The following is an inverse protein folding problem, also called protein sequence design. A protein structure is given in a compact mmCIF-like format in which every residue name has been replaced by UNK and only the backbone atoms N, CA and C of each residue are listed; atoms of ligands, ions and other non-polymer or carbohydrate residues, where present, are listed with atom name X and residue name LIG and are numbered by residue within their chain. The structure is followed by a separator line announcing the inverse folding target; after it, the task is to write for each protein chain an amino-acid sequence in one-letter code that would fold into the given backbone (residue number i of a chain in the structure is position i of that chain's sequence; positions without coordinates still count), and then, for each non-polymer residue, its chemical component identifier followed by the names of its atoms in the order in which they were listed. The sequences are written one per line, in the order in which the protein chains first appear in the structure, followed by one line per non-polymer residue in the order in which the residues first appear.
data_IF_662915930293
#
_entry.id   IF_662915930293
#
_cell.length_a   1.000
_cell.length_b   1.000
_cell.length_c   1.000
_cell.angle_alpha   90.00
_cell.angle_beta   90.00
_cell.angle_gamma   90.00
#
_symmetry.space_group_name_H-M   'P 1'
#
loop_
_entity.id
_entity.type
_entity.pdbx_description
1 polymer ?
#
# COMPACT_ATOMS: atom_id res chain seq x y z
N UNK A 1 16.82 -2.73 -31.78
CA UNK A 1 15.89 -1.70 -30.64
C UNK A 1 17.04 -0.88 -29.90
N UNK A 2 16.36 0.08 -29.91
CA UNK A 2 17.13 0.99 -29.06
C UNK A 2 17.47 1.46 -27.99
N UNK A 3 18.60 1.41 -27.23
CA UNK A 3 19.01 0.65 -25.95
C UNK A 3 18.09 1.48 -25.13
N UNK A 4 17.45 2.89 -25.27
CA UNK A 4 16.55 3.83 -24.60
C UNK A 4 15.44 3.04 -24.17
N UNK A 5 14.97 2.34 -25.27
CA UNK A 5 13.29 1.65 -25.62
C UNK A 5 13.32 0.52 -24.81
N UNK A 6 14.67 -0.45 -24.58
CA UNK A 6 14.50 -1.89 -23.72
C UNK A 6 14.73 -1.19 -22.60
N UNK A 7 15.29 -0.24 -22.03
CA UNK A 7 15.15 0.52 -20.14
C UNK A 7 14.05 0.96 -20.42
N UNK A 8 13.43 1.61 -21.19
CA UNK A 8 12.23 2.31 -20.80
C UNK A 8 10.82 0.90 -20.57
N UNK A 9 11.03 0.08 -21.20
CA UNK A 9 10.07 -0.98 -21.42
C UNK A 9 10.55 -1.83 -20.02
N UNK A 10 11.64 -1.35 -19.59
CA UNK A 10 11.50 -2.40 -18.25
C UNK A 10 11.24 -1.88 -17.10
N UNK A 11 11.52 -0.42 -17.10
CA UNK A 11 11.13 0.63 -16.32
C UNK A 11 9.36 0.51 -15.93
N UNK A 12 8.44 0.68 -17.64
CA UNK A 12 7.60 0.19 -17.54
C UNK A 12 7.04 -0.88 -16.90
N UNK A 13 7.57 -2.14 -17.03
CA UNK A 13 7.29 -3.16 -16.57
C UNK A 13 7.48 -3.25 -14.82
N UNK A 14 8.54 -2.98 -14.22
CA UNK A 14 9.04 -2.64 -12.98
C UNK A 14 7.80 -1.86 -12.24
N UNK A 15 7.57 -0.81 -13.27
CA UNK A 15 6.57 0.05 -12.32
C UNK A 15 4.95 -0.34 -12.47
N UNK A 16 4.46 -1.55 -13.20
CA UNK A 16 3.44 -2.13 -13.28
C UNK A 16 3.67 -3.16 -12.34
N UNK A 17 5.12 -3.96 -11.78
CA UNK A 17 5.26 -5.06 -11.06
C UNK A 17 5.12 -4.48 -9.80
N UNK A 18 5.57 -3.18 -9.74
CA UNK A 18 5.00 -2.69 -8.19
C UNK A 18 4.14 -2.39 -7.90
N UNK A 19 3.18 -1.84 -8.50
CA UNK A 19 1.50 -1.34 -8.36
C UNK A 19 0.61 -2.90 -8.60
N UNK A 20 1.04 -3.94 -8.79
CA UNK A 20 1.22 -5.49 -8.79
C UNK A 20 0.85 -5.85 -7.49
N UNK A 21 1.99 -5.56 -6.91
CA UNK A 21 2.55 -5.97 -5.32
C UNK A 21 2.27 -5.25 -4.50
N UNK A 22 1.80 -3.56 -4.79
CA UNK A 22 0.83 -2.55 -4.00
C UNK A 22 -0.61 -3.50 -3.85
N UNK A 23 -1.07 -3.91 -4.78
CA UNK A 23 -2.38 -4.15 -4.96
C UNK A 23 -2.36 -5.60 -3.95
N UNK A 24 -1.66 -6.67 -4.13
CA UNK A 24 -1.71 -7.74 -3.41
C UNK A 24 -1.50 -7.25 -1.39
N UNK A 25 -0.47 -6.31 -1.61
CA UNK A 25 -0.05 -6.32 -0.29
C UNK A 25 -1.18 -5.34 0.16
N UNK A 26 -1.79 -4.35 -0.34
CA UNK A 26 -2.73 -3.68 0.67
C UNK A 26 -3.91 -3.88 0.41
N UNK A 27 -4.10 -4.86 -0.35
CA UNK A 27 -5.84 -5.73 -0.26
C UNK A 27 -6.13 -5.31 1.45
N UNK A 28 -5.37 -5.64 2.47
CA UNK A 28 -5.57 -6.03 3.49
C UNK A 28 -6.55 -4.31 4.10
N UNK A 29 -5.68 -2.89 3.52
CA UNK A 29 -6.39 -2.13 3.83
C UNK A 29 -8.11 -1.32 3.54
N UNK A 30 -8.44 -2.29 2.50
CA UNK A 30 -10.19 -2.33 2.20
C UNK A 30 -10.56 -3.26 2.87
N UNK A 31 -10.24 -4.50 2.68
CA UNK A 31 -10.50 -6.07 3.10
C UNK A 31 -10.37 -6.49 4.53
N UNK A 32 -9.75 -6.25 5.35
CA UNK A 32 -9.14 -7.16 6.61
C UNK A 32 -10.40 -7.12 7.45
N UNK A 33 -10.97 -6.11 7.64
CA UNK A 33 -11.85 -5.81 8.67
C UNK A 33 -13.56 -6.67 8.36
N UNK A 34 -13.52 -6.53 7.05
CA UNK A 34 -15.03 -6.93 6.38
C UNK A 34 -14.80 -8.37 6.73
N UNK A 35 -13.61 -9.20 6.16
CA UNK A 35 -12.94 -10.25 6.22
C UNK A 35 -12.98 -10.96 7.65
N UNK A 36 -12.52 -10.37 8.52
CA UNK A 36 -12.34 -10.37 9.93
C UNK A 36 -13.61 -10.87 10.46
N UNK A 37 -14.87 -10.03 10.31
CA UNK A 37 -16.14 -9.40 10.92
C UNK A 37 -16.93 -10.70 10.26
N UNK A 38 -16.92 -11.51 8.95
CA UNK A 38 -17.15 -12.32 8.47
C UNK A 38 -18.45 -11.46 7.76
N UNK A 39 -18.48 -10.29 7.66
CA UNK A 39 -19.70 -9.76 6.50
C UNK A 39 -19.33 -10.12 4.96
N UNK A 40 -18.22 -10.21 5.03
CA UNK A 40 -17.69 -10.64 3.20
C UNK A 40 -16.86 -11.78 3.57
N UNK A 41 -17.03 -12.89 2.32
CA UNK A 41 -16.11 -14.08 2.16
C UNK A 41 -15.12 -13.89 1.86
N UNK A 42 -13.74 -14.43 2.37
CA UNK A 42 -12.87 -13.86 1.63
C UNK A 42 -12.73 -13.61 0.62
N UNK A 43 -12.98 -14.73 -0.51
CA UNK A 43 -12.71 -14.85 -1.86
C UNK A 43 -13.63 -13.44 -2.44
N UNK A 44 -14.33 -13.37 -2.01
CA UNK A 44 -15.25 -12.91 -2.26
C UNK A 44 -15.15 -11.04 -2.09
N UNK A 45 -14.78 -10.63 -1.04
CA UNK A 45 -14.23 -9.48 -0.59
C UNK A 45 -13.10 -9.02 -1.55
N UNK A 46 -11.85 -9.82 -1.82
CA UNK A 46 -10.97 -9.65 -2.93
C UNK A 46 -11.27 -9.40 -4.35
N UNK A 47 -12.08 -10.09 -4.95
CA UNK A 47 -12.92 -9.55 -6.00
C UNK A 47 -13.39 -8.43 -6.24
N UNK A 48 -14.48 -8.44 -5.22
CA UNK A 48 -14.84 -6.95 -5.11
C UNK A 48 -14.15 -5.73 -5.10
N UNK A 49 -12.81 -5.92 -4.44
CA UNK A 49 -12.13 -5.17 -3.93
C UNK A 49 -11.21 -4.60 -5.12
N UNK A 50 -11.22 -5.46 -6.03
CA UNK A 50 -9.80 -5.37 -7.26
C UNK A 50 -10.88 -4.76 -8.56
N UNK A 51 -12.32 -4.94 -8.41
CA UNK A 51 -13.45 -4.26 -9.68
C UNK A 51 -13.57 -2.88 -9.04
N UNK A 52 -13.60 -2.52 -7.74
CA UNK A 52 -13.72 -1.40 -7.07
C UNK A 52 -12.27 -0.58 -6.78
N UNK A 53 -10.81 -1.08 -6.88
CA UNK A 53 -9.74 -0.33 -7.09
C UNK A 53 -9.48 0.05 -8.86
N UNK A 54 -10.07 -0.54 -9.57
CA UNK A 54 -10.08 -0.46 -11.21
C UNK A 54 -10.56 0.36 -11.07
N UNK A 55 -12.19 0.70 -11.06
CA UNK A 55 -12.69 2.00 -11.17
C UNK A 55 -12.71 2.72 -10.65
N UNK A 56 -11.82 2.87 -9.09
CA UNK A 56 -11.06 4.11 -8.26
C UNK A 56 -9.95 4.70 -8.95
N UNK A 57 -9.26 4.15 -10.00
CA UNK A 57 -8.42 4.73 -10.42
C UNK A 57 -8.46 5.59 -11.67
N UNK A 58 -9.40 5.87 -12.23
CA UNK A 58 -10.21 6.27 -13.22
C UNK A 58 -10.85 8.02 -12.79
N UNK A 59 -11.03 8.16 -11.22
CA UNK A 59 -11.66 9.42 -10.51
C UNK A 59 -11.07 10.68 -10.67
N UNK A 60 -9.47 10.31 -10.16
CA UNK A 60 -8.53 11.61 -10.55
C UNK A 60 -7.25 11.39 -10.52
N UNK A 61 -6.87 12.26 -10.79
CA UNK A 61 -4.83 11.95 -12.01
C UNK A 61 -3.88 12.77 -10.11
N UNK A 62 -4.44 14.13 -9.61
CA UNK A 62 -4.20 14.84 -8.83
C UNK A 62 -2.93 14.31 -7.97
N UNK A 63 -2.74 12.96 -7.69
CA UNK A 63 -1.72 12.15 -6.92
C UNK A 63 -0.74 11.69 -7.98
N UNK A 64 -1.09 11.37 -9.77
CA UNK A 64 -0.26 11.13 -10.14
C UNK A 64 0.68 12.42 -10.45
N UNK A 65 0.17 13.57 -10.65
CA UNK A 65 0.33 15.01 -10.87
C UNK A 65 1.82 15.12 -10.10
N UNK A 66 1.36 14.94 -8.95
CA UNK A 66 2.10 15.46 -7.42
C UNK A 66 3.73 14.11 -7.36
N UNK A 67 2.99 13.01 -8.01
CA UNK A 67 4.57 12.37 -7.82
C UNK A 67 5.24 12.29 -9.56
N UNK A 68 4.73 12.34 -10.42
CA UNK A 68 5.55 12.77 -11.72
C UNK A 68 6.38 14.15 -11.34
N UNK A 69 6.06 15.08 -10.95
CA UNK A 69 6.49 16.54 -10.65
C UNK A 69 7.02 16.86 -9.68
N UNK A 70 6.37 16.26 -8.62
CA UNK A 70 6.15 16.85 -7.35
C UNK A 70 7.24 16.36 -6.44
N UNK A 71 8.14 15.76 -6.15
CA UNK A 71 8.92 15.14 -5.00
C UNK A 71 10.20 15.24 -5.90
N UNK A 72 10.98 15.01 -7.03
CA UNK A 72 12.48 14.88 -7.19
C UNK A 72 12.37 15.94 -8.62
N UNK A 73 13.39 16.72 -9.43
CA UNK A 73 13.72 17.62 -10.14
C UNK A 73 13.45 17.05 -11.44
N UNK A 74 12.90 16.89 -12.43
CA UNK A 74 12.40 16.06 -13.52
C UNK A 74 13.62 16.17 -14.48
N UNK A 75 14.01 17.29 -14.43
CA UNK A 75 15.28 17.78 -15.59
C UNK A 75 16.67 16.86 -14.82
N UNK A 76 17.13 16.36 -13.51
CA UNK A 76 18.22 15.87 -13.24
C UNK A 76 17.20 13.86 -13.00
N UNK A 77 16.19 13.68 -13.53
CA UNK A 77 15.87 12.45 -13.28
C UNK A 77 16.25 11.58 -14.67
N UNK A 78 16.79 10.19 -14.42
CA UNK A 78 17.26 9.55 -15.84
C UNK A 78 15.75 8.04 -15.14
N UNK A 79 16.43 7.07 -16.47
CA UNK A 79 15.22 6.32 -16.72
C UNK A 79 16.02 4.89 -15.31
N UNK A 80 17.24 5.05 -15.02
CA UNK A 80 17.56 4.17 -14.31
C UNK A 80 18.10 4.65 -13.05
N UNK A 81 17.75 5.89 -12.51
CA UNK A 81 16.95 6.41 -11.29
C UNK A 81 15.82 6.19 -10.55
N UNK A 82 14.97 6.26 -12.08
CA UNK A 82 13.55 5.83 -11.68
C UNK A 82 13.47 4.20 -11.88
N UNK A 83 14.45 3.42 -11.99
CA UNK A 83 14.29 2.10 -12.03
C UNK A 83 14.50 1.65 -10.33
N UNK A 84 15.68 1.66 -10.57
CA UNK A 84 16.18 1.76 -9.33
C UNK A 84 15.38 2.22 -8.17
N UNK A 85 14.50 3.48 -8.31
CA UNK A 85 13.80 3.81 -7.12
C UNK A 85 12.95 2.74 -6.88
N UNK A 86 12.05 2.06 -7.76
CA UNK A 86 10.71 1.24 -8.27
C UNK A 86 11.54 0.02 -7.30
N UNK A 87 12.87 -0.13 -7.83
CA UNK A 87 13.52 -1.62 -7.13
C UNK A 87 13.57 -1.51 -5.41
N UNK A 88 13.32 -0.35 -4.84
CA UNK A 88 13.66 0.21 -3.42
C UNK A 88 12.17 -0.18 -2.95
N UNK A 89 11.08 0.06 -3.66
CA UNK A 89 9.64 0.08 -3.39
C UNK A 89 9.12 -1.30 -3.60
N UNK A 90 9.63 -2.23 -4.25
CA UNK A 90 9.67 -2.87 -4.83
C UNK A 90 9.55 -4.40 -3.68
N UNK A 91 11.06 -4.21 -3.36
CA UNK A 91 11.60 -5.38 -2.14
C UNK A 91 11.40 -4.85 -0.79
N UNK A 92 10.69 -3.91 -0.56
CA UNK A 92 10.06 -3.31 0.57
C UNK A 92 8.49 -4.02 0.72
N UNK A 93 8.35 -3.66 -0.48
CA UNK A 93 6.89 -4.54 -0.61
C UNK A 93 6.82 -6.08 -0.30
N UNK A 94 7.64 -6.66 -0.80
CA UNK A 94 7.77 -7.71 -0.64
C UNK A 94 7.89 -8.44 0.29
N UNK A 95 9.16 -8.18 1.08
CA UNK A 95 9.56 -8.00 1.76
C UNK A 95 8.49 -8.24 3.31
N UNK A 96 8.24 -6.91 3.45
CA UNK A 96 7.20 -6.89 4.33
C UNK A 96 5.67 -7.17 4.24
N UNK A 97 5.32 -7.64 3.00
CA UNK A 97 4.54 -8.84 3.12
C UNK A 97 5.07 -10.16 3.57
N UNK A 98 5.71 -10.41 3.33
CA UNK A 98 6.61 -11.80 3.38
C UNK A 98 6.17 -12.39 4.71
N UNK A 99 6.48 -10.74 5.64
CA UNK A 99 5.96 -11.25 7.10
C UNK A 99 4.72 -10.90 7.34
N UNK A 100 4.14 -10.16 6.68
CA UNK A 100 2.81 -9.83 6.94
C UNK A 100 2.59 -8.67 7.93
N UNK A 101 3.95 -7.90 7.39
CA UNK A 101 3.46 -6.34 8.17
C UNK A 101 3.08 -5.27 7.60
N UNK A 102 1.92 -4.84 8.12
CA UNK A 102 1.06 -3.72 7.27
C UNK A 102 2.10 -2.35 7.59
N UNK A 103 2.87 -2.23 5.76
CA UNK A 103 3.86 -1.20 6.02
C UNK A 103 3.26 -0.18 4.43
N UNK A 104 3.82 0.88 4.63
CA UNK A 104 3.41 2.11 3.67
C UNK A 104 3.99 1.96 2.05
N UNK A 105 3.24 1.22 1.28
CA UNK A 105 4.12 1.08 -0.06
C UNK A 105 4.27 2.35 -0.20
N UNK A 106 3.51 3.59 -0.02
CA UNK A 106 3.64 4.89 -0.75
C UNK A 106 5.12 5.23 -0.14
N UNK A 107 5.50 5.30 1.15
CA UNK A 107 6.47 5.56 1.53
C UNK A 107 7.82 4.61 0.65
N UNK A 108 6.91 3.21 0.81
CA UNK A 108 8.89 2.43 -0.10
C UNK A 108 8.88 3.23 -1.30
N UNK A 109 7.95 3.76 -1.85
CA UNK A 109 8.15 4.18 -3.24
C UNK A 109 8.89 5.44 -3.41
N UNK A 110 8.40 6.24 -2.52
CA UNK A 110 8.83 7.82 -2.61
C UNK A 110 10.18 7.40 -1.97
N UNK A 111 10.94 6.66 -0.54
CA UNK A 111 11.82 6.48 0.04
C UNK A 111 12.71 5.83 -1.25
N UNK A 112 12.63 5.23 -2.21
CA UNK A 112 13.42 4.11 -3.33
C UNK A 112 13.38 5.48 -4.28
N UNK A 113 12.61 6.04 -4.59
CA UNK A 113 13.27 7.16 -5.93
C UNK A 113 13.80 8.65 -5.12
N UNK A 114 13.75 8.72 -3.95
CA UNK A 114 14.81 9.91 -3.13
C UNK A 114 16.32 9.02 -2.90
N UNK A 115 16.18 7.55 -2.47
CA UNK A 115 17.57 7.52 -2.38
C UNK A 115 18.28 7.28 -3.45
N UNK A 116 17.71 6.76 -4.57
CA UNK A 116 18.48 6.48 -6.12
C UNK A 116 18.79 7.79 -6.45
N UNK A 117 17.62 8.82 -6.49
CA UNK A 117 18.49 10.49 -6.99
C UNK A 117 19.08 11.09 -5.72
N UNK A 118 19.19 11.19 -4.29
CA UNK A 118 20.11 11.34 -3.94
C UNK A 118 22.06 10.83 -4.61
N UNK A 119 21.94 9.62 -4.77
CA UNK A 119 23.22 8.87 -4.59
C UNK A 119 23.58 9.62 -6.62
N UNK A 120 22.38 9.27 -7.17
CA UNK A 120 22.50 9.57 -9.09
C UNK A 120 23.28 11.29 -9.41
N UNK A 121 22.21 12.36 -8.17
CA UNK A 121 22.04 13.45 -9.04
C UNK A 121 22.18 14.68 -7.70
N UNK A 122 22.43 13.91 -6.37
CA UNK A 122 22.95 14.75 -5.13
C UNK A 122 21.40 15.31 -4.44
N UNK A 123 21.53 15.99 -3.66
CA UNK A 123 20.65 16.57 -2.54
C UNK A 123 19.70 17.44 -3.47
N UNK A 124 20.33 18.71 -3.96
CA UNK A 124 19.65 19.53 -5.22
C UNK A 124 18.64 19.17 -6.19
N UNK A 125 18.73 17.85 -6.39
CA UNK A 125 17.84 17.24 -6.67
C UNK A 125 16.23 16.36 -6.27
N UNK A 126 16.51 16.59 -4.87
CA UNK A 126 15.11 16.20 -4.34
C UNK A 126 14.57 17.42 -3.72
N UNK A 127 13.43 17.46 -3.75
CA UNK A 127 12.74 18.41 -3.12
C UNK A 127 11.78 17.98 -2.17
N UNK A 128 12.97 18.60 -1.07
CA UNK A 128 12.67 18.44 0.30
C UNK A 128 11.60 18.97 1.11
N UNK A 129 11.43 19.69 0.46
CA UNK A 129 10.03 20.93 1.56
C UNK A 129 8.72 20.37 0.75
N UNK A 130 8.99 19.84 -0.46
CA UNK A 130 7.65 18.85 -0.97
C UNK A 130 7.71 17.83 -0.39
N UNK A 131 8.72 16.90 -0.22
CA UNK A 131 8.34 15.35 0.70
C UNK A 131 8.06 15.90 2.27
N UNK A 132 8.51 17.20 2.72
CA UNK A 132 7.97 17.36 3.86
C UNK A 132 6.24 17.53 4.01
N UNK A 133 6.10 18.33 3.51
CA UNK A 133 4.60 18.93 3.54
C UNK A 133 3.60 17.99 2.44
N UNK A 134 3.76 17.39 1.68
CA UNK A 134 3.02 16.38 0.84
C UNK A 134 3.40 14.99 1.05
N UNK A 135 4.55 14.94 1.98
CA UNK A 135 4.63 12.72 2.46
C UNK A 135 4.79 13.19 4.05
N UNK A 136 5.42 13.47 4.57
CA UNK A 136 6.12 13.59 6.19
C UNK A 136 4.83 14.21 7.39
N UNK A 137 4.24 15.09 7.00
CA UNK A 137 3.29 15.83 7.67
C UNK A 137 1.81 14.92 7.69
N UNK A 138 1.65 14.59 6.12
CA UNK A 138 -0.04 13.42 5.97
C UNK A 138 0.50 12.29 6.86
N UNK A 139 1.62 11.52 6.64
CA UNK A 139 2.16 10.56 7.54
C UNK A 139 1.63 10.45 8.88
N UNK A 140 1.68 11.07 9.12
CA UNK A 140 1.61 11.38 10.73
C UNK A 140 0.19 12.30 10.85
N UNK A 141 -0.23 13.34 9.96
CA UNK A 141 -1.52 13.87 10.73
C UNK A 141 -2.53 12.91 10.17
N UNK A 142 -2.72 12.04 9.01
CA UNK A 142 -3.59 11.28 8.42
C UNK A 142 -4.16 10.35 9.57
N UNK A 143 -3.14 9.48 9.94
CA UNK A 143 -3.52 8.23 10.80
C UNK A 143 -4.50 8.70 12.03
N UNK A 144 -3.43 9.76 12.59
CA UNK A 144 -4.50 10.39 13.63
C UNK A 144 -5.07 10.86 13.65
N UNK A 145 -5.53 11.65 12.53
CA UNK A 145 -7.24 11.97 12.04
C UNK A 145 -7.99 11.07 12.07
N UNK A 146 -7.93 10.04 11.35
CA UNK A 146 -8.47 8.28 11.03
C UNK A 146 -8.57 7.70 12.51
N UNK A 147 -7.56 7.87 13.03
CA UNK A 147 -8.06 7.17 14.29
C UNK A 147 -9.20 8.12 15.53
N UNK A 148 -9.21 9.24 15.06
CA UNK A 148 -9.92 10.28 15.45
C UNK A 148 -11.32 10.12 14.80
N UNK A 149 -11.42 10.11 13.83
CA UNK A 149 -12.51 9.88 12.60
C UNK A 149 -13.52 8.82 13.79
N UNK A 150 -12.35 7.56 13.18
CA UNK A 150 -12.86 6.47 13.70
C UNK A 150 -13.45 6.13 15.27
N UNK A 151 -12.73 6.16 16.25
CA UNK A 151 -12.56 6.54 17.41
C UNK A 151 -14.31 7.04 17.80
N UNK A 152 -14.98 8.57 17.29
CA UNK A 152 -16.02 9.29 17.13
C UNK A 152 -17.05 8.36 16.41
N UNK A 153 -16.87 8.07 15.64
CA UNK A 153 -17.45 7.20 14.61
C UNK A 153 -18.14 6.05 15.35
N UNK A 154 -17.18 5.05 16.21
CA UNK A 154 -17.51 3.97 16.62
C UNK A 154 -18.53 4.21 17.90
N UNK A 155 -18.04 5.62 18.84
CA UNK A 155 -18.81 5.75 19.88
C UNK A 155 -20.07 6.06 19.28
N UNK A 156 -20.34 6.71 18.37
CA UNK A 156 -21.35 7.48 18.39
C UNK A 156 -22.41 5.98 17.63
N UNK A 157 -21.69 5.37 16.87
CA UNK A 157 -23.00 3.91 16.16
C UNK A 157 -23.38 3.22 17.69
N UNK A 158 -22.35 2.73 18.60
CA UNK A 158 -23.20 2.16 19.67
C UNK A 158 -23.93 2.96 20.57
N UNK A 159 -23.65 4.05 20.77
CA UNK A 159 -24.92 5.11 21.27
C UNK A 159 -25.99 5.33 20.72
N UNK A 160 -25.70 5.55 19.17
CA UNK A 160 -27.50 5.55 18.43
C UNK A 160 -28.03 4.14 18.77
N UNK A 161 -27.36 3.35 18.52
CA UNK A 161 -27.66 1.77 18.49
C UNK A 161 -28.01 1.52 20.08
N UNK A 162 -27.95 1.67 20.66
CA UNK A 162 -27.93 1.36 22.23
C UNK A 162 -29.00 0.48 22.25
N UNK A 163 -30.37 1.10 21.93
CA UNK A 163 -31.90 0.53 22.32
C UNK A 163 -31.55 -1.04 20.82
N UNK A 164 -31.47 -0.90 20.41
CA UNK A 164 -31.41 -1.92 18.89
C UNK A 164 -31.06 -3.32 19.34
N UNK A 165 -32.18 -4.16 18.94
CA UNK A 165 -31.45 -5.58 19.68
C UNK A 165 -30.20 -6.19 18.36
N UNK A 166 -29.01 -6.70 19.54
CA UNK A 166 -27.96 -7.16 19.13
C UNK A 166 -27.83 -7.48 17.66
N UNK A 167 -28.58 -8.75 16.92
CA UNK A 167 -28.81 -9.35 16.15
C UNK A 167 -29.17 -9.03 14.97
N UNK A 168 -30.10 -7.67 15.16
CA UNK A 168 -30.61 -6.48 14.08
C UNK A 168 -29.60 -5.52 13.88
N UNK A 169 -29.19 -5.21 14.86
CA UNK A 169 -28.00 -3.94 14.71
C UNK A 169 -26.64 -4.97 14.02
N UNK A 170 -26.27 -6.08 14.35
CA UNK A 170 -25.09 -6.76 13.59
C UNK A 170 -25.55 -7.32 12.42
N UNK A 171 -26.84 -7.56 11.88
CA UNK A 171 -27.26 -7.81 10.54
C UNK A 171 -27.22 -6.61 9.96
N UNK A 172 -27.49 -5.49 10.04
CA UNK A 172 -27.41 -4.03 9.45
C UNK A 172 -26.49 -3.47 8.72
N UNK A 173 -25.46 -3.74 10.44
CA UNK A 173 -24.34 -3.25 10.07
C UNK A 173 -23.05 -3.97 9.32
N UNK A 174 -23.67 -5.63 9.03
CA UNK A 174 -23.23 -6.25 8.07
C UNK A 174 -23.29 -5.78 6.54
N UNK A 175 -24.49 -5.31 5.90
CA UNK A 175 -24.77 -4.84 5.04
C UNK A 175 -24.30 -3.43 5.04
N UNK A 176 -24.26 -2.36 5.97
CA UNK A 176 -23.22 -1.35 6.33
C UNK A 176 -21.69 -1.14 5.53
N UNK A 177 -21.38 -2.39 6.55
CA UNK A 177 -19.95 -2.93 6.64
C UNK A 177 -19.35 -3.11 4.81
N UNK A 178 -20.22 -3.75 3.83
CA UNK A 178 -20.27 -4.29 2.68
C UNK A 178 -19.94 -2.76 2.25
N UNK A 179 -20.90 -1.69 2.17
CA UNK A 179 -20.90 -0.39 1.39
C UNK A 179 -19.91 0.04 1.81
N UNK A 180 -19.09 0.34 3.01
CA UNK A 180 -18.56 1.34 3.71
C UNK A 180 -16.40 0.33 3.04
N UNK A 181 -16.66 -1.00 3.06
CA UNK A 181 -15.59 -1.58 2.37
C UNK A 181 -15.26 -1.63 0.78
N UNK A 182 -16.26 -1.02 -0.07
CA UNK A 182 -16.46 -0.76 -1.19
C UNK A 182 -15.91 0.26 -1.30
N UNK A 183 -16.60 1.64 -0.45
CA UNK A 183 -16.00 3.12 -0.65
C UNK A 183 -14.14 3.28 -0.27
N UNK A 184 -13.81 2.50 0.79
CA UNK A 184 -12.57 1.65 1.30
C UNK A 184 -11.46 1.31 -0.30
N UNK A 185 -12.45 0.29 -0.81
CA UNK A 185 -11.67 0.24 -2.09
C UNK A 185 -11.73 0.96 -3.75
N UNK A 186 -12.78 1.48 -3.72
CA UNK A 186 -12.23 2.63 -4.33
C UNK A 186 -11.78 3.55 -3.93
N UNK A 187 -11.59 4.20 -2.75
CA UNK A 187 -10.90 5.09 -2.19
C UNK A 187 -9.04 4.29 -2.45
N UNK A 188 -9.26 3.79 -1.81
CA UNK A 188 -7.59 2.99 -2.31
C UNK A 188 -7.19 2.89 -4.05
N UNK A 189 -7.84 2.57 -4.86
CA UNK A 189 -7.47 2.36 -5.90
C UNK A 189 -7.26 4.06 -6.75
N UNK A 190 -8.50 4.92 -6.00
CA UNK A 190 -8.17 6.42 -6.79
C UNK A 190 -6.73 6.87 -6.07
N UNK A 191 -6.05 6.97 -4.87
CA UNK A 191 -5.32 7.62 -4.48
C UNK A 191 -3.69 6.50 -5.10
N UNK A 192 -4.08 4.86 -5.10
CA UNK A 192 -2.75 4.44 -4.68
C UNK A 192 -2.42 3.86 -6.10
N UNK A 193 -3.27 3.59 -7.22
CA UNK A 193 -2.77 3.62 -8.56
C UNK A 193 -2.20 4.58 -9.23
N UNK A 194 -2.51 5.80 -8.46
CA UNK A 194 -2.20 7.19 -9.28
C UNK A 194 -0.30 7.09 -9.02
N UNK A 195 0.32 6.39 -8.06
CA UNK A 195 1.14 6.92 -7.87
C UNK A 195 2.14 6.01 -9.11
N UNK A 196 1.80 4.92 -9.01
CA UNK A 196 2.64 4.00 -10.51
C UNK A 196 2.04 5.09 -11.71
N UNK A 197 0.80 5.45 -11.87
CA UNK A 197 0.13 6.49 -13.29
C UNK A 197 1.68 7.18 -13.25
N UNK A 198 2.15 8.16 -11.81
CA UNK A 198 3.08 9.12 -11.88
C UNK A 198 4.23 8.22 -11.95
N UNK A 199 4.72 7.72 -11.63
CA UNK A 199 5.92 7.03 -12.06
C UNK A 199 6.35 7.02 -12.95
N UNK A 200 5.56 5.77 -13.84
CA UNK A 200 5.33 5.57 -15.17
C UNK A 200 5.63 7.24 -15.91
N UNK A 201 4.65 8.40 -15.87
CA UNK A 201 4.44 8.99 -16.37
C UNK A 201 6.08 10.23 -16.44
N UNK A 202 6.53 10.34 -15.23
CA UNK A 202 8.08 10.60 -15.01
C UNK A 202 9.20 9.66 -15.72
N UNK A 203 8.70 8.18 -15.71
CA UNK A 203 9.43 7.51 -16.75
C UNK A 203 10.05 8.27 -17.96
N UNK A 204 8.20 8.41 -18.43
CA UNK A 204 7.52 8.77 -19.95
C UNK A 204 8.76 10.07 -20.42
N UNK A 205 8.42 11.04 -19.48
CA UNK A 205 8.94 12.59 -19.54
C UNK A 205 10.74 12.06 -19.80
N UNK A 206 11.12 11.69 -18.69
CA UNK A 206 12.80 11.41 -18.39
C UNK A 206 12.97 10.68 -19.69
N UNK A 207 12.41 10.25 -20.65
CA UNK A 207 12.62 8.91 -21.55
C UNK A 207 12.62 10.19 -23.13
N UNK A 208 11.63 11.68 -22.67
CA UNK A 208 11.52 12.38 -23.70
C UNK A 208 10.20 12.29 -25.12
N UNK A 209 9.69 10.70 -24.21
CA UNK A 209 8.71 9.95 -24.87
C UNK A 209 6.96 11.09 -24.60
N UNK A 210 7.08 11.99 -24.04
CA UNK A 210 6.12 13.28 -23.11
C UNK A 210 6.47 14.58 -22.88
N UNK A 211 6.15 15.19 -22.81
CA UNK A 211 6.21 16.69 -22.52
C UNK A 211 6.22 16.94 -20.92
N UNK A 212 6.89 17.37 -20.65
CA UNK A 212 7.10 17.82 -18.61
C UNK A 212 5.00 18.30 -18.19
N UNK A 213 4.37 18.84 -19.13
CA UNK A 213 3.05 19.51 -18.89
C UNK A 213 1.92 18.34 -19.26
N UNK A 214 2.60 17.44 -20.15
CA UNK A 214 1.62 16.55 -20.60
C UNK A 214 1.00 15.44 -19.35
N UNK A 215 -0.23 15.52 -19.26
CA UNK A 215 -1.21 15.04 -18.52
C UNK A 215 -0.50 13.10 -18.74
N UNK A 216 -1.07 12.40 -17.75
CA UNK A 216 -0.79 10.82 -17.80
C UNK A 216 -2.03 10.14 -18.73
N UNK A 217 -0.76 9.59 -19.81
CA UNK A 217 -1.41 8.96 -20.89
C UNK A 217 -2.29 7.80 -20.39
N UNK A 218 -3.68 8.01 -21.29
CA UNK A 218 -4.44 7.03 -21.11
C UNK A 218 -4.11 5.66 -21.29
N UNK A 219 -3.75 5.32 -21.71
CA UNK A 219 -3.10 3.27 -21.49
C UNK A 219 -2.34 3.31 -20.49
N UNK A 220 -1.42 4.18 -19.58
CA UNK A 220 -0.66 4.09 -18.50
C UNK A 220 -1.77 4.11 -17.33
N UNK A 221 -3.00 5.01 -17.22
CA UNK A 221 -4.02 4.47 -16.09
C UNK A 221 -4.87 3.43 -16.62
N UNK A 222 -5.07 2.94 -17.48
CA UNK A 222 -5.81 1.56 -17.49
C UNK A 222 -4.71 0.31 -17.46
N UNK A 223 -3.36 0.41 -17.87
CA UNK A 223 -2.36 -0.26 -17.13
C UNK A 223 -1.95 -0.32 -15.97
N UNK A 224 -1.94 0.70 -15.09
CA UNK A 224 -2.33 1.35 -13.42
C UNK A 224 -3.16 0.54 -12.85
N UNK A 225 -4.11 0.76 -13.19
CA UNK A 225 -5.42 0.25 -13.17
C UNK A 225 -5.96 -1.26 -13.50
N UNK A 226 -5.18 -1.53 -14.12
CA UNK A 226 -4.88 -3.21 -13.82
C UNK A 226 -4.37 -4.09 -13.58
N UNK A 227 -2.90 -3.57 -13.30
CA UNK A 227 -2.35 -4.07 -12.42
C UNK A 227 -2.50 -4.23 -10.80
N UNK A 228 -2.73 -3.00 -9.98
CA UNK A 228 -3.58 -2.83 -8.87
C UNK A 228 -4.21 -3.80 -8.66
N UNK A 229 -5.70 -4.10 -9.90
CA UNK A 229 -6.64 -5.11 -9.85
C UNK A 229 -5.89 -6.49 -9.61
N UNK A 230 -5.37 -7.22 -10.19
CA UNK A 230 -5.23 -8.34 -9.91
C UNK A 230 -4.24 -8.28 -9.50
N UNK A 231 -3.88 -7.80 -8.74
CA UNK A 231 -2.76 -7.49 -7.37
C UNK A 231 -4.01 -7.95 -5.87
N UNK A 232 -5.06 -6.74 -6.35
CA UNK A 232 -5.81 -6.97 -5.63
C UNK A 232 -6.48 -8.22 -5.45
N UNK A 233 -6.81 -8.95 -6.59
CA UNK A 233 -7.73 -9.99 -6.51
C UNK A 233 -6.86 -11.15 -6.38
N UNK A 234 -5.78 -11.25 -5.77
CA UNK A 234 -4.87 -12.43 -5.40
C UNK A 234 -4.75 -12.41 -3.91
N UNK A 235 -5.01 -11.16 -3.33
CA UNK A 235 -5.11 -11.04 -1.67
C UNK A 235 -4.20 -11.36 -1.04
N UNK A 236 -3.86 -10.36 -0.14
CA UNK A 236 -2.72 -9.98 0.70
C UNK A 236 -3.26 -10.94 1.66
N UNK A 237 -3.25 -12.36 1.98
CA UNK A 237 -3.44 -12.91 2.84
C UNK A 237 -2.77 -12.65 4.26
N UNK A 238 -1.62 -12.44 4.18
CA UNK A 238 -0.90 -12.25 5.09
C UNK A 238 -0.79 -11.04 6.37
N UNK A 239 -1.27 -10.00 5.72
CA UNK A 239 -1.59 -8.67 5.81
C UNK A 239 -2.97 -8.84 6.11
N UNK A 240 -3.83 -9.05 5.63
CA UNK A 240 -5.14 -9.54 5.84
C UNK A 240 -5.23 -9.98 7.05
N UNK A 241 -4.87 -10.75 7.66
CA UNK A 241 -5.18 -11.43 8.95
C UNK A 241 -4.16 -10.55 10.14
N UNK A 242 -3.08 -9.63 9.88
CA UNK A 242 -2.81 -8.84 10.67
C UNK A 242 -3.40 -8.08 11.20
N UNK A 243 -4.07 -7.04 9.93
CA UNK A 243 -5.37 -5.90 9.83
C UNK A 243 -6.33 -6.23 10.61
N UNK A 244 -6.71 -7.69 9.71
CA UNK A 244 -8.61 -8.12 10.95
C UNK A 244 -7.95 -8.92 11.70
N UNK A 245 -7.07 -9.83 12.48
CA UNK A 245 -7.60 -10.11 13.69
C UNK A 245 -6.23 -9.93 14.49
N UNK A 246 -5.09 -8.68 14.30
CA UNK A 246 -4.41 -8.84 15.10
C UNK A 246 -4.13 -7.12 15.88
N UNK A 247 -4.67 -6.57 15.42
CA UNK A 247 -5.04 -5.11 16.13
C UNK A 247 -5.62 -5.23 17.31
N UNK A 248 -6.88 -5.36 16.83
CA UNK A 248 -8.60 -5.26 18.16
C UNK A 248 -9.13 -6.81 17.35
N UNK A 249 -10.02 -6.77 18.53
CA UNK A 249 -11.27 -7.71 17.93
C UNK A 249 -12.19 -6.95 17.21
N UNK A 250 -12.93 -6.57 16.37
CA UNK A 250 -13.53 -6.34 15.02
C UNK A 250 -15.16 -6.47 14.99
N UNK A 251 -16.07 -6.50 15.43
CA UNK A 251 -17.70 -6.59 15.29
C UNK A 251 -18.16 -5.71 13.98
N UNK A 252 -18.82 -5.80 13.27
CA UNK A 252 -19.71 -5.25 11.96
C UNK A 252 -19.96 -4.07 12.39
N UNK A 253 -20.12 -3.00 13.70
CA UNK A 253 -20.54 -1.78 13.34
C UNK A 253 -18.77 -1.13 13.88
N UNK A 254 -18.00 -1.47 14.32
CA UNK A 254 -16.59 -1.23 14.49
C UNK A 254 -16.29 -0.82 13.04
N UNK A 255 -16.38 -2.53 12.73
CA UNK A 255 -16.07 -2.52 10.88
C UNK A 255 -16.02 -1.06 10.17
N UNK A 256 -17.41 -0.71 10.18
CA UNK A 256 -18.31 -0.17 9.37
C UNK A 256 -17.47 1.57 9.68
N UNK A 257 -17.65 1.74 11.26
CA UNK A 257 -17.06 2.45 11.08
C UNK A 257 -15.11 3.17 11.31
N UNK A 258 -14.54 1.82 11.14
CA UNK A 258 -13.31 2.04 10.57
C UNK A 258 -12.99 2.50 8.88
N UNK A 259 -13.98 1.48 8.35
CA UNK A 259 -13.72 1.96 7.31
C UNK A 259 -14.36 2.91 6.58
N UNK A 260 -15.25 3.96 6.92
CA UNK A 260 -16.09 4.37 6.88
C UNK A 260 -15.06 6.08 7.00
N UNK A 261 -14.45 5.60 7.88
CA UNK A 261 -12.92 6.78 8.41
C UNK A 261 -12.41 6.28 7.48
N UNK A 262 -11.61 5.33 7.03
CA UNK A 262 -10.29 5.13 6.31
C UNK A 262 -11.16 6.15 4.98
N UNK A 263 -12.05 5.85 4.37
CA UNK A 263 -13.05 6.19 2.87
C UNK A 263 -12.85 7.59 2.67
N UNK A 264 -13.33 8.56 4.12
CA UNK A 264 -13.10 9.44 4.18
C UNK A 264 -12.07 10.46 3.76
N UNK A 265 -11.05 9.81 4.97
CA UNK A 265 -9.34 10.34 4.92
C UNK A 265 -9.09 10.30 3.58
N UNK A 266 -8.44 9.03 2.97
CA UNK A 266 -8.53 8.43 1.93
C UNK A 266 -9.00 9.52 0.57
N UNK A 267 -10.24 9.75 0.29
CA UNK A 267 -11.08 10.53 -0.66
C UNK A 267 -10.59 11.75 -0.01
N UNK A 268 -10.62 12.44 0.44
CA UNK A 268 -9.82 13.69 0.97
C UNK A 268 -8.63 13.98 0.76
N UNK A 269 -7.71 12.95 1.11
CA UNK A 269 -6.44 13.38 0.83
C UNK A 269 -5.90 13.66 -1.15
N UNK A 270 -6.90 12.52 -1.72
CA UNK A 270 -6.86 12.65 -3.21
C UNK A 270 -7.29 13.60 -3.67
N UNK A 271 -8.50 14.33 -3.38
CA UNK A 271 -8.97 15.26 -3.70
C UNK A 271 -7.75 16.86 -4.06
N UNK A 272 -7.14 16.64 -2.58
CA UNK A 272 -5.67 17.72 -2.74
C UNK A 272 -4.33 17.26 -2.95
N UNK A 273 -4.36 15.84 -4.31
CA UNK A 273 -3.26 15.12 -4.42
C UNK A 273 -2.37 15.01 -3.17
N UNK A 274 -2.43 14.59 -2.74
CA UNK A 274 -1.37 14.09 -1.71
C UNK A 274 -1.13 12.39 -1.25
N UNK A 275 0.33 12.14 -1.81
CA UNK A 275 -0.02 10.34 -2.16
C UNK A 275 0.18 9.73 -0.48
N UNK A 276 -0.42 9.84 -0.15
CA UNK A 276 -0.52 9.72 1.61
C UNK A 276 -0.69 7.87 1.45
N UNK A 277 0.21 7.29 2.69
CA UNK A 277 -0.23 6.10 3.22
C UNK A 277 -1.48 5.20 3.23
N UNK A 278 -2.24 4.72 2.39
CA UNK A 278 -3.64 4.02 2.82
C UNK A 278 -3.26 2.76 4.19
N UNK A 279 -2.45 2.32 4.19
CA UNK A 279 -1.90 1.27 4.94
C UNK A 279 -2.31 2.32 6.66
N UNK A 280 -1.43 3.33 6.79
CA UNK A 280 -1.23 4.54 8.11
C UNK A 280 -2.63 4.41 8.35
N UNK A 281 -3.68 5.05 7.53
CA UNK A 281 -5.19 5.53 7.58
C UNK A 281 -5.75 4.48 7.83
N UNK A 282 -6.12 3.28 7.39
CA UNK A 282 -6.88 2.24 7.54
C UNK A 282 -6.23 1.48 9.62
N UNK A 283 -5.09 1.42 9.05
CA UNK A 283 -4.49 1.03 10.39
C UNK A 283 -4.96 1.59 11.68
N UNK A 284 -4.84 3.24 11.84
CA UNK A 284 -5.79 4.39 12.61
C UNK A 284 -6.91 4.06 12.06
N UNK A 285 -7.72 3.82 11.52
CA UNK A 285 -9.09 3.75 11.98
C UNK A 285 -9.53 2.19 12.50
N UNK A 286 -8.69 1.23 12.33
CA UNK A 286 -8.87 0.09 13.31
C UNK A 286 -8.71 0.34 14.48
N UNK A 287 -7.67 1.22 14.60
CA UNK A 287 -6.99 0.86 15.93
C UNK A 287 -7.87 2.00 16.75
N UNK A 288 -8.67 3.31 16.05
CA UNK A 288 -9.66 4.32 16.44
C UNK A 288 -10.83 3.74 16.68
N UNK A 289 -11.05 2.98 15.93
CA UNK A 289 -12.72 1.44 16.47
C UNK A 289 -12.39 1.07 18.12
N UNK A 290 -10.93 -0.19 17.89
CA UNK A 290 -10.70 -0.50 19.11
C UNK A 290 -11.09 0.33 20.33
N UNK A 291 -10.26 1.43 19.84
CA UNK A 291 -10.67 3.07 21.26
C UNK A 291 -12.18 3.16 21.75
N UNK A 292 -12.93 3.24 20.75
CA UNK A 292 -14.48 3.91 20.24
C UNK A 292 -15.12 3.16 20.94
N UNK A 293 -14.99 1.53 20.97
CA UNK A 293 -15.47 0.31 22.02
C UNK A 293 -15.36 0.21 22.94
N UNK A 294 -13.75 0.36 23.31
CA UNK A 294 -13.01 -0.77 24.23
C UNK A 294 -11.72 -0.33 24.54
N UNK A 295 -10.67 0.31 24.66
CA UNK A 295 -9.25 0.65 24.97
C UNK A 295 -8.70 -0.49 25.18
N UNK A 296 -9.40 -1.50 26.19
CA UNK A 296 -8.75 -2.70 26.44
C UNK A 296 -8.41 -3.79 25.39
N UNK A 297 -8.85 -3.35 24.72
CA UNK A 297 -9.01 -4.82 23.36
C UNK A 297 -7.90 -3.88 22.13
N UNK A 298 -7.23 -2.98 22.29
CA UNK A 298 -6.08 -2.61 21.27
C UNK A 298 -5.12 -3.32 21.91
N UNK A 299 -4.51 -4.40 20.73
CA UNK A 299 -3.04 -4.62 20.76
C UNK A 299 -1.72 -3.96 20.58
N UNK A 300 -1.50 -2.78 21.76
CA UNK A 300 -0.77 -1.90 21.43
C UNK A 300 0.76 -2.64 21.48
N UNK A 301 1.31 -3.71 21.80
CA UNK A 301 2.37 -4.27 21.52
C UNK A 301 2.76 -4.31 19.74
N UNK A 302 1.71 -4.70 19.07
CA UNK A 302 1.27 -5.05 17.41
C UNK A 302 1.50 -3.63 16.92
N UNK A 303 0.50 -2.97 17.40
CA UNK A 303 0.43 -0.92 16.93
C UNK A 303 1.69 -0.66 16.65
N UNK A 304 2.50 -0.53 17.69
CA UNK A 304 3.66 -0.10 18.22
C UNK A 304 4.75 -0.75 16.60
N UNK A 305 5.08 -1.99 16.72
CA UNK A 305 5.60 -2.69 15.51
C UNK A 305 5.01 -2.18 14.15
N UNK A 306 4.20 -2.09 13.95
CA UNK A 306 3.39 -1.29 12.82
C UNK A 306 4.35 0.26 12.64
N UNK A 307 3.96 1.43 14.01
CA UNK A 307 4.72 2.01 14.09
C UNK A 307 6.30 1.99 13.64
N UNK A 308 6.77 1.44 14.61
CA UNK A 308 7.90 1.13 14.06
C UNK A 308 8.73 1.01 12.65
N UNK A 309 7.65 -0.19 11.89
CA UNK A 309 7.79 -0.27 10.25
C UNK A 309 7.64 0.66 9.02
N UNK A 310 6.47 1.74 10.40
CA UNK A 310 6.08 2.69 9.14
C UNK A 310 7.65 3.89 9.53
N UNK A 311 8.18 3.75 10.31
CA UNK A 311 9.56 5.00 10.65
C UNK A 311 10.29 4.75 10.02
N UNK A 312 10.28 3.03 9.55
CA UNK A 312 11.85 2.38 9.18
C UNK A 312 11.77 2.74 7.64
N UNK A 313 10.24 2.53 6.76
CA UNK A 313 9.55 2.14 5.41
C UNK A 313 10.80 3.00 4.73
N UNK A 314 10.48 4.55 4.63
CA UNK A 314 11.00 5.34 3.88
C UNK A 314 12.54 5.34 3.71
N UNK A 315 13.13 5.17 5.15
CA UNK A 315 14.79 5.41 5.20
C UNK A 315 15.35 3.96 4.53
N UNK A 316 14.94 2.68 4.68
CA UNK A 316 14.91 1.49 4.18
C UNK A 316 14.66 1.19 2.73
N UNK A 317 13.96 1.89 2.13
CA UNK A 317 13.68 1.88 0.85
C UNK A 317 14.46 2.89 -0.05
N UNK A 318 14.72 3.84 0.52
CA UNK A 318 15.88 4.35 0.33
C UNK A 318 17.34 3.69 0.06
N UNK A 319 17.69 3.38 0.98
CA UNK A 319 19.02 2.83 1.09
C UNK A 319 18.94 1.52 -0.14
N UNK A 320 17.97 0.93 -0.48
CA UNK A 320 17.53 0.12 -1.39
C UNK A 320 17.51 0.49 -2.89
N UNK A 321 17.10 1.57 -2.89
CA UNK A 321 17.02 2.08 -3.78
C UNK A 321 18.47 2.77 -4.46
N UNK A 322 18.65 3.29 -3.52
CA UNK A 322 20.81 3.98 -4.01
C UNK A 322 21.57 2.30 -4.20
N UNK A 323 21.10 1.74 -3.68
CA UNK A 323 21.94 0.66 -3.56
C UNK A 323 21.78 0.43 -5.38
N UNK A 324 20.62 -0.40 -5.77
CA UNK A 324 19.96 -0.53 -6.96
C UNK A 324 20.31 0.30 -8.23
N UNK A 325 20.36 1.56 -7.83
CA UNK A 325 21.05 2.28 -8.47
C UNK A 325 23.04 2.38 -8.63
N UNK A 326 23.25 2.66 -7.58
CA UNK A 326 24.97 2.36 -7.81
C UNK A 326 25.37 1.20 -8.58
N UNK A 327 24.22 -0.08 -8.15
CA UNK A 327 25.41 -1.69 -8.78
C UNK A 327 24.60 -0.98 -10.44
N UNK A 328 23.69 -0.65 -10.82
CA UNK A 328 23.21 -0.58 -12.07
C UNK A 328 24.55 0.31 -12.96
N UNK A 329 24.59 1.38 -11.74
CA UNK A 329 25.90 2.79 -12.72
C UNK A 329 27.20 2.01 -12.65
N UNK A 330 27.63 0.91 -11.77
CA UNK A 330 28.72 0.45 -12.24
C UNK A 330 29.22 -0.68 -12.95
N UNK A 331 27.84 -1.45 -12.93
CA UNK A 331 27.76 -2.01 -14.50
C UNK A 331 27.68 -1.21 -15.59
N UNK A 332 26.69 0.01 -15.91
CA UNK A 332 26.58 0.55 -16.78
C UNK A 332 25.64 0.33 -18.00
N UNK A 333 25.16 0.89 -18.32
CA UNK A 333 24.27 1.32 -19.60
C UNK A 333 22.83 0.46 -19.10
N UNK A 334 22.48 -0.38 -20.27
CA UNK A 334 21.25 -0.89 -20.26
C UNK A 334 21.52 -2.81 -19.33
N UNK A 335 22.77 -3.27 -19.66
CA UNK A 335 23.28 -4.14 -18.71
C UNK A 335 22.99 -4.02 -17.56
N UNK A 336 23.74 -3.17 -17.07
CA UNK A 336 23.52 -2.85 -15.31
C UNK A 336 21.72 -2.77 -15.17
N UNK A 337 21.17 -2.05 -15.66
CA UNK A 337 20.04 -2.36 -15.32
C UNK A 337 19.31 -3.84 -15.67
N UNK A 338 19.54 -4.50 -16.59
CA UNK A 338 18.95 -6.18 -16.57
C UNK A 338 19.35 -6.78 -15.78
N UNK A 339 20.75 -6.10 -14.97
CA UNK A 339 21.63 -7.67 -14.19
C UNK A 339 20.46 -7.61 -12.87
N UNK A 340 20.16 -6.28 -12.27
CA UNK A 340 19.89 -5.41 -11.50
C UNK A 340 17.90 -6.15 -11.69
N UNK A 341 17.68 -6.06 -12.51
CA UNK A 341 16.16 -6.35 -12.79
C UNK A 341 16.39 -8.26 -12.76
N UNK A 342 17.40 -9.01 -13.15
CA UNK A 342 17.72 -10.25 -13.02
C UNK A 342 17.12 -10.58 -11.51
N UNK A 343 18.52 -9.51 -10.58
CA UNK A 343 18.50 -10.24 -9.23
C UNK A 343 17.31 -9.45 -8.69
N UNK A 344 16.13 -9.03 -8.69
CA UNK A 344 14.85 -8.47 -8.06
C UNK A 344 14.54 -9.89 -8.02
N UNK A 345 14.38 -10.16 -9.92
CA UNK A 345 12.98 -11.04 -10.01
C UNK A 345 13.89 -12.65 -9.51
N UNK A 346 14.72 -13.03 -9.35
CA UNK A 346 15.50 -14.07 -8.54
C UNK A 346 15.01 -13.60 -7.19
N UNK A 347 15.33 -12.54 -6.36
CA UNK A 347 14.85 -12.50 -4.89
C UNK A 347 13.51 -12.59 -4.47
N UNK A 348 12.68 -11.85 -5.78
CA UNK A 348 11.16 -11.76 -5.56
C UNK A 348 10.67 -13.71 -5.70
N UNK A 349 11.22 -14.50 -6.62
CA UNK A 349 10.97 -15.61 -6.46
C UNK A 349 10.92 -16.43 -5.63
N UNK A 350 12.63 -16.69 -4.88
CA UNK A 350 12.78 -16.90 -3.83
C UNK A 350 12.11 -16.63 -2.08
N UNK A 351 11.71 -15.12 -2.17
CA UNK A 351 11.06 -14.81 -0.88
C UNK A 351 8.83 -15.85 -1.53
N UNK A 352 8.83 -15.79 -2.97
CA UNK A 352 7.45 -16.38 -2.92
C UNK A 352 8.02 -17.65 -2.58
N UNK A 353 8.59 -18.90 -3.48
CA UNK A 353 8.47 -19.91 -2.41
C UNK A 353 8.85 -20.02 -1.44
N UNK A 354 9.58 -19.51 -0.58
CA UNK A 354 10.04 -19.26 1.10
C UNK A 354 8.30 -19.15 1.66
N UNK A 355 7.34 -18.37 1.22
CA UNK A 355 6.25 -17.90 1.62
C UNK A 355 5.19 -19.51 1.35
N UNK A 356 5.14 -19.90 0.22
CA UNK A 356 4.74 -21.49 0.63
C UNK A 356 4.71 -22.61 1.21
N UNK A 357 5.70 -22.42 1.83
CA UNK A 357 6.30 -23.63 3.11
C UNK A 357 5.42 -23.09 4.32
N UNK A 358 4.73 -21.87 4.30
CA UNK A 358 3.37 -21.92 5.49
C UNK A 358 2.73 -21.00 4.97
N UNK A 359 2.02 -21.27 4.06
CA UNK A 359 0.82 -20.49 3.62
C UNK A 359 -0.57 -20.16 4.00
N UNK A 360 -0.49 -18.93 4.30
CA UNK A 360 -2.05 -18.42 4.26
C UNK A 360 -2.70 -17.55 3.33
N UNK A 361 -3.75 -18.21 3.15
CA UNK A 361 -4.99 -18.70 2.03
C UNK A 361 -5.99 -17.64 2.35
N UNK A 362 -7.45 -17.63 1.69
CA UNK A 362 -8.69 -17.65 2.02
C UNK A 362 -9.55 -18.57 2.99
N UNK A 363 -8.85 -20.19 3.18
CA UNK A 363 -9.52 -21.00 3.69
C UNK A 363 -8.70 -20.45 5.53
N UNK A 364 -7.61 -20.16 5.85
CA UNK A 364 -7.06 -20.11 7.03
C UNK A 364 -6.96 -18.77 7.72
N UNK A 365 -7.09 -17.67 6.73
CA UNK A 365 -7.02 -16.15 7.11
C UNK A 365 -7.38 -15.44 8.15
N UNK A 366 -8.74 -16.24 8.69
CA UNK A 366 -9.46 -15.97 10.21
C UNK A 366 -8.97 -17.47 11.06
N UNK A 367 -8.38 -18.09 11.11
CA UNK A 367 -8.18 -19.19 12.12
C UNK A 367 -7.26 -17.93 13.45
N UNK A 368 -7.03 -18.68 14.12
CA UNK A 368 -6.76 -18.01 15.81
C UNK A 368 -5.29 -18.03 15.26
N UNK A 369 -4.72 -16.76 15.63
CA UNK A 369 -3.66 -15.86 15.44
C UNK A 369 -2.79 -15.68 16.85
N UNK A 370 -1.57 -16.20 17.29
CA UNK A 370 -1.00 -15.59 18.26
C UNK A 370 -0.51 -13.85 18.09
N UNK A 371 -0.41 -13.42 16.87
CA UNK A 371 0.22 -12.15 16.87
C UNK A 371 1.40 -11.93 16.60
N UNK A 372 2.30 -13.29 15.99
CA UNK A 372 3.59 -13.49 15.91
C UNK A 372 3.81 -12.94 14.01
N UNK A 373 4.28 -11.60 13.89
CA UNK A 373 4.36 -11.74 12.52
C UNK A 373 5.48 -12.12 11.86
N UNK A 374 6.54 -13.12 13.01
CA UNK A 374 7.47 -13.97 11.62
C UNK A 374 7.13 -15.37 11.55
N UNK A 375 7.14 -15.95 10.71
CA UNK A 375 7.50 -17.46 10.79
C UNK A 375 8.23 -17.93 12.03
N UNK A 376 8.00 -18.67 13.37
CA UNK A 376 9.23 -19.06 14.42
C UNK A 376 9.71 -19.90 13.61
N UNK A 377 10.99 -19.68 13.66
CA UNK A 377 12.11 -21.04 13.61
C UNK A 377 12.26 -22.33 13.69
N UNK A 378 11.09 -23.33 13.66
CA UNK A 378 11.36 -25.00 14.11
C UNK A 378 10.78 -25.21 15.57
N UNK A 379 9.89 -25.41 15.86
CA UNK A 379 8.83 -25.87 16.37
C UNK A 379 7.52 -26.97 16.29
N UNK A 380 8.04 -27.50 15.86
CA UNK A 380 6.14 -28.58 16.01
C UNK A 380 5.88 -28.78 16.87
N UNK A 381 4.95 -27.87 17.74
CA UNK A 381 4.29 -28.18 19.07
C UNK A 381 3.06 -29.39 18.76
N UNK A 382 3.43 -30.49 18.89
CA UNK A 382 3.04 -31.73 18.76
C UNK A 382 1.83 -31.26 19.32
N UNK A 383 0.23 -31.34 19.07
CA UNK A 383 -0.64 -30.94 19.92
C UNK A 383 -0.72 -32.44 20.01
N UNK A 384 -0.89 -32.72 21.51
CA UNK A 384 -1.56 -34.26 22.31
C UNK A 384 -3.13 -33.93 22.05
#
# INVERSE_FOLDING_TARGET
MDANFVLLAIVIVTALSFDFTNGFHDTANAMATSIATGALRPKVAVALSAVLNFAGAFLSLKVAATIATGIVETGAITLTVVFAGLIGGLAWNLLTWYFGIPSSSSHALIGGVVGATLIAAGASAVKGAEIVSKVLIPAVLAPLAAILVATVGTYLVYVITRNVPEDTRRRGFEYGQIGSASLVSLAHGTNDAQKTMGIITLALIAAGAVGKDAGTPTWVIVASATAIALGTYLGGWRVIRTLGKGLTEIETPQGFAAEGSSAAVIFASSHFGFPLSTTHVCAGSVIGSGIGKHLAQVRWSLAARMGAAWLITLPAAAVVGALAWASANVIGGALGVAVVFGVALALSAALYLASRRRPVNAGNVNDEWTGRLAPATGTREHAA
#
